data_IF_755668005300
#
_entry.id   IF_755668005300
#
_cell.length_a   1.000
_cell.length_b   1.000
_cell.length_c   1.000
_cell.angle_alpha   90.00
_cell.angle_beta   90.00
_cell.angle_gamma   90.00
#
_symmetry.space_group_name_H-M   'P 1'
#
loop_
_entity.id
_entity.type
_entity.pdbx_description
1 polymer ?
#
# COMPACT_ATOMS: atom_id res chain seq x y z
N UNK A 1 -15.55 7.08 9.28
CA UNK A 1 -15.88 7.78 7.63
C UNK A 1 -16.98 6.81 7.09
N UNK A 2 -17.56 7.64 5.85
CA UNK A 2 -18.41 6.66 5.41
C UNK A 2 -17.99 5.76 4.58
N UNK A 3 -18.06 4.47 5.08
CA UNK A 3 -17.55 3.17 3.60
C UNK A 3 -18.82 3.00 3.13
N UNK A 4 -19.78 3.03 3.91
CA UNK A 4 -20.94 2.10 3.48
C UNK A 4 -22.05 3.29 3.77
N UNK A 5 -23.12 3.15 3.29
CA UNK A 5 -24.70 3.93 3.13
C UNK A 5 -25.10 3.99 4.58
N UNK A 6 -25.20 4.62 5.82
CA UNK A 6 -25.91 4.24 7.08
C UNK A 6 -27.09 4.41 6.85
N UNK A 7 -27.80 3.44 7.88
CA UNK A 7 -29.12 2.86 7.12
C UNK A 7 -30.02 3.85 8.35
N UNK A 8 -29.36 4.13 9.27
CA UNK A 8 -30.02 4.98 10.04
C UNK A 8 -28.96 6.48 10.57
N UNK A 9 -29.89 7.23 11.71
CA UNK A 9 -29.09 8.02 11.98
C UNK A 9 -28.79 8.09 13.39
N UNK A 10 -29.26 6.75 14.08
CA UNK A 10 -29.26 6.46 15.73
C UNK A 10 -27.79 7.05 16.23
N UNK A 11 -27.73 7.80 17.11
CA UNK A 11 -26.37 8.43 17.74
C UNK A 11 -26.42 7.47 18.82
N UNK A 12 -26.77 6.14 19.19
CA UNK A 12 -26.04 5.08 20.10
C UNK A 12 -25.28 4.76 19.23
N UNK A 13 -25.17 4.86 17.93
CA UNK A 13 -24.23 4.05 16.77
C UNK A 13 -22.79 4.98 16.97
N UNK A 14 -21.40 4.53 17.52
CA UNK A 14 -20.33 5.52 17.73
C UNK A 14 -20.54 6.21 16.05
N UNK A 15 -20.63 5.29 15.14
CA UNK A 15 -20.15 5.77 13.74
C UNK A 15 -20.95 7.07 13.61
N UNK A 16 -22.26 6.85 13.76
CA UNK A 16 -22.82 7.93 13.60
C UNK A 16 -22.96 9.20 14.40
N UNK A 17 -22.60 8.92 15.81
CA UNK A 17 -22.57 10.20 16.82
C UNK A 17 -21.30 10.63 16.35
N UNK A 18 -19.95 10.01 15.79
CA UNK A 18 -19.02 11.15 15.12
C UNK A 18 -19.59 11.67 13.85
N UNK A 19 -20.38 11.45 12.99
CA UNK A 19 -21.12 12.32 12.27
C UNK A 19 -21.95 13.64 12.72
N UNK A 20 -22.41 13.19 13.43
CA UNK A 20 -23.18 14.35 14.05
C UNK A 20 -21.77 15.18 14.56
N UNK A 21 -21.07 14.78 14.90
CA UNK A 21 -19.85 15.73 15.95
C UNK A 21 -19.51 16.68 14.73
N UNK A 22 -18.99 15.78 13.36
CA UNK A 22 -18.49 16.26 12.67
C UNK A 22 -19.32 17.45 12.06
N UNK A 23 -20.90 16.97 12.01
CA UNK A 23 -21.59 18.43 11.49
C UNK A 23 -21.81 19.55 12.30
N UNK A 24 -21.88 18.88 13.54
CA UNK A 24 -22.13 20.00 14.84
C UNK A 24 -20.78 21.12 14.71
N UNK A 25 -19.74 20.63 14.60
CA UNK A 25 -18.63 21.51 14.60
C UNK A 25 -17.72 22.07 13.19
N UNK A 26 -18.97 22.13 11.96
CA UNK A 26 -18.81 21.91 10.93
C UNK A 26 -17.46 22.23 9.89
N UNK A 27 -17.27 20.69 10.30
CA UNK A 27 -15.73 20.16 10.27
C UNK A 27 -16.15 19.30 8.93
N UNK A 28 -15.63 19.46 7.61
CA UNK A 28 -15.96 18.55 6.03
C UNK A 28 -14.82 18.08 5.95
N UNK A 29 -15.35 16.40 5.68
CA UNK A 29 -14.63 15.15 5.21
C UNK A 29 -14.67 15.06 4.31
N UNK A 30 -13.51 15.11 3.05
CA UNK A 30 -13.40 14.68 2.05
C UNK A 30 -12.28 13.78 2.10
N UNK A 31 -13.01 12.38 1.38
CA UNK A 31 -12.26 11.12 1.04
C UNK A 31 -11.36 11.05 -0.28
N UNK A 32 -9.76 11.08 0.13
CA UNK A 32 -9.36 10.20 -1.00
C UNK A 32 -8.62 8.76 -0.58
N UNK A 33 -9.57 8.29 -1.58
CA UNK A 33 -9.03 7.00 -0.94
C UNK A 33 -8.07 6.04 -2.17
N UNK A 34 -8.85 5.13 -3.00
CA UNK A 34 -7.64 4.48 -4.37
C UNK A 34 -7.35 5.32 -5.29
N UNK A 35 -8.03 6.56 -5.50
CA UNK A 35 -7.94 7.26 -6.40
C UNK A 35 -5.44 8.07 -5.87
N UNK A 36 -5.71 8.29 -4.56
CA UNK A 36 -4.73 8.67 -4.23
C UNK A 36 -3.56 7.22 -4.34
N UNK A 37 -4.27 6.28 -4.02
CA UNK A 37 -3.50 5.09 -4.30
C UNK A 37 -2.82 4.66 -6.01
N UNK A 38 -3.61 5.09 -6.73
CA UNK A 38 -3.00 5.37 -8.20
C UNK A 38 -2.53 6.23 -8.83
N UNK A 39 -2.74 7.71 -7.97
CA UNK A 39 -2.41 8.48 -8.82
C UNK A 39 -0.52 8.67 -8.84
N UNK A 40 0.32 9.26 -9.81
CA UNK A 40 1.35 9.63 -10.09
C UNK A 40 1.71 11.20 -9.97
N UNK A 41 2.22 12.14 -9.03
CA UNK A 41 2.91 10.97 -7.28
C UNK A 41 1.39 11.13 -6.49
N UNK A 42 1.73 9.64 -5.55
CA UNK A 42 0.50 9.21 -5.31
C UNK A 42 1.21 8.48 -3.84
N UNK A 43 0.11 8.00 -2.94
CA UNK A 43 0.91 7.10 -1.65
C UNK A 43 2.06 5.91 -2.00
N UNK A 44 1.60 5.16 -3.46
CA UNK A 44 2.89 4.25 -3.40
C UNK A 44 3.92 4.25 -4.09
N UNK A 45 3.88 5.84 -4.56
CA UNK A 45 5.12 6.42 -4.96
C UNK A 45 5.93 6.66 -3.54
N UNK A 46 5.51 7.55 -2.60
CA UNK A 46 5.84 7.49 -1.36
C UNK A 46 6.55 6.29 -0.47
N UNK A 47 5.67 5.31 -0.81
CA UNK A 47 6.27 4.05 -0.29
C UNK A 47 6.96 3.52 -0.94
N UNK A 48 7.18 3.46 -2.35
CA UNK A 48 8.34 3.28 -2.76
C UNK A 48 10.17 4.00 -2.41
N UNK A 49 9.51 5.10 -2.30
CA UNK A 49 10.81 6.44 -2.18
C UNK A 49 11.23 5.78 -0.92
N UNK A 50 10.33 5.24 0.89
CA UNK A 50 10.76 4.82 1.99
C UNK A 50 11.67 3.80 2.07
N UNK A 51 11.11 2.66 1.39
CA UNK A 51 11.43 1.40 0.95
C UNK A 51 12.79 0.97 -0.18
N UNK A 52 12.98 2.20 -0.90
CA UNK A 52 14.78 2.21 -1.05
C UNK A 52 14.15 1.97 -2.85
N UNK A 53 13.29 1.25 -3.14
CA UNK A 53 12.32 1.36 -4.51
C UNK A 53 13.05 2.24 -5.58
N UNK A 54 14.19 2.51 -5.77
CA UNK A 54 14.19 3.61 -6.91
C UNK A 54 14.24 3.60 -8.38
N UNK A 55 15.31 2.53 -8.56
CA UNK A 55 15.55 1.90 -9.84
C UNK A 55 14.36 1.15 -10.61
N UNK A 56 14.04 2.16 -11.88
CA UNK A 56 13.02 1.20 -13.22
C UNK A 56 11.53 1.36 -12.10
N UNK A 57 11.44 2.25 -11.48
CA UNK A 57 10.45 2.09 -10.56
C UNK A 57 9.16 2.54 -11.39
N UNK A 58 7.96 1.88 -11.83
CA UNK A 58 6.82 2.21 -12.39
C UNK A 58 5.72 1.44 -11.84
N UNK A 59 4.29 1.81 -11.87
CA UNK A 59 3.29 1.15 -11.61
C UNK A 59 3.38 -0.22 -11.92
N UNK A 60 2.99 -1.13 -10.95
CA UNK A 60 2.57 -2.41 -10.29
C UNK A 60 1.44 -2.77 -11.34
N UNK A 61 -0.17 -2.08 -11.21
CA UNK A 61 -0.60 -2.44 -12.30
C UNK A 61 -1.28 -0.77 -13.15
N UNK A 62 -0.41 -0.79 -14.33
CA UNK A 62 -0.82 0.07 -15.22
C UNK A 62 -2.30 0.46 -15.37
N UNK A 63 -2.72 1.93 -15.56
CA UNK A 63 -3.53 2.28 -16.40
C UNK A 63 -3.30 2.23 -17.52
N UNK A 64 -4.53 2.74 -18.28
CA UNK A 64 -3.97 2.72 -19.87
C UNK A 64 -3.13 4.19 -20.13
N UNK A 65 -2.78 5.00 -19.50
CA UNK A 65 -1.80 6.00 -19.22
C UNK A 65 -0.62 5.72 -19.50
N UNK A 66 -0.32 4.35 -19.05
CA UNK A 66 1.18 3.69 -18.53
C UNK A 66 1.72 4.51 -17.73
N UNK A 67 1.49 5.63 -16.50
CA UNK A 67 2.06 6.20 -15.74
C UNK A 67 1.10 6.23 -14.38
N UNK A 68 -0.05 6.37 -14.36
CA UNK A 68 -1.20 5.44 -13.04
C UNK A 68 -0.86 4.39 -12.86
N UNK A 69 -1.33 3.79 -12.20
CA UNK A 69 -1.84 2.73 -11.32
C UNK A 69 -1.49 1.86 -10.45
N UNK A 70 -2.25 1.13 -9.96
CA UNK A 70 -2.12 0.79 -8.31
C UNK A 70 -0.96 -0.16 -8.16
N UNK A 71 0.03 -0.09 -6.73
CA UNK A 71 1.28 -0.60 -6.69
C UNK A 71 2.33 0.32 -7.46
N UNK A 72 3.43 -0.11 -7.07
CA UNK A 72 4.25 0.47 -7.44
C UNK A 72 5.44 -1.23 -7.86
N UNK A 73 6.34 -1.33 -8.58
CA UNK A 73 8.06 -2.10 -8.80
C UNK A 73 8.83 -1.57 -9.23
N UNK A 74 9.92 -1.77 -8.89
CA UNK A 74 11.21 -1.48 -9.33
C UNK A 74 12.56 -2.65 -8.34
N UNK A 75 13.63 -1.46 -8.73
CA UNK A 75 14.76 -2.53 -7.63
C UNK A 75 15.49 -1.64 -7.10
N UNK A 76 15.71 -2.51 -5.67
CA UNK A 76 16.76 -1.90 -5.13
C UNK A 76 18.05 -1.42 -5.73
N UNK A 77 19.07 -0.30 -5.68
CA UNK A 77 20.50 -0.31 -5.78
C UNK A 77 21.37 -1.54 -5.78
N UNK A 78 21.14 -2.11 -4.41
CA UNK A 78 22.07 -3.55 -4.96
C UNK A 78 21.04 -4.34 -4.38
N UNK A 79 21.56 -5.77 -4.27
CA UNK A 79 20.78 -7.21 -3.45
C UNK A 79 20.88 -7.46 -2.21
N UNK A 80 19.71 -7.14 -1.50
CA UNK A 80 19.98 -7.39 0.10
C UNK A 80 19.03 -8.71 0.44
N UNK A 81 19.39 -9.32 1.41
CA UNK A 81 18.68 -10.28 1.77
C UNK A 81 17.04 -10.36 2.51
N UNK A 82 16.32 -11.24 2.43
CA UNK A 82 15.44 -10.99 2.83
C UNK A 82 14.97 -10.68 4.42
N UNK A 83 15.64 -11.11 5.13
CA UNK A 83 16.04 -10.48 6.77
C UNK A 83 16.32 -9.35 6.46
N UNK A 84 17.10 -8.72 5.69
CA UNK A 84 17.89 -6.90 5.79
C UNK A 84 16.74 -6.47 5.77
N UNK A 85 15.90 -6.67 4.89
CA UNK A 85 15.01 -5.89 3.77
C UNK A 85 13.50 -6.02 5.12
N UNK A 86 13.31 -6.95 5.56
CA UNK A 86 12.72 -7.30 6.92
C UNK A 86 12.44 -6.44 7.83
N UNK A 87 13.87 -5.92 8.03
CA UNK A 87 14.36 -5.22 9.21
C UNK A 87 14.42 -3.47 8.83
N UNK A 88 14.61 -3.59 7.65
CA UNK A 88 14.63 -1.76 7.19
C UNK A 88 12.96 -1.62 6.71
N UNK A 89 11.97 -2.39 6.32
CA UNK A 89 10.53 -2.24 6.29
C UNK A 89 9.91 -1.52 7.83
N UNK A 90 10.69 -2.49 8.86
CA UNK A 90 10.09 -2.59 10.14
C UNK A 90 10.93 -1.27 10.82
N UNK A 91 12.40 -1.04 10.90
CA UNK A 91 12.53 0.39 10.99
C UNK A 91 12.19 1.38 10.18
N UNK A 92 12.04 1.57 8.94
CA UNK A 92 11.19 2.68 7.84
C UNK A 92 9.91 3.13 9.28
N UNK A 93 8.90 2.29 8.95
CA UNK A 93 7.47 2.24 9.66
C UNK A 93 7.54 2.25 11.10
N UNK A 94 8.76 2.26 11.75
CA UNK A 94 9.09 1.94 13.47
C UNK A 94 7.56 1.47 14.19
N UNK A 95 7.11 -0.21 13.39
CA UNK A 95 6.27 -1.30 13.82
C UNK A 95 7.18 -2.00 14.47
N UNK A 96 6.36 -2.66 15.64
CA UNK A 96 6.82 -3.45 16.48
C UNK A 96 7.44 -5.14 15.83
N UNK A 97 6.43 -5.23 14.69
CA UNK A 97 6.72 -6.49 13.89
C UNK A 97 6.06 -6.45 12.45
N UNK A 98 6.88 -7.45 11.70
CA UNK A 98 6.39 -7.53 10.33
C UNK A 98 6.12 -9.04 9.97
N UNK A 99 5.43 -8.69 9.03
CA UNK A 99 5.48 -10.86 9.17
C UNK A 99 6.33 -11.15 7.51
N UNK A 100 6.60 -12.19 7.45
CA UNK A 100 7.45 -12.28 6.23
C UNK A 100 6.93 -13.78 6.09
N UNK A 101 6.83 -14.14 4.74
CA UNK A 101 6.68 -15.20 3.95
C UNK A 101 7.98 -15.72 3.09
N UNK A 102 8.75 -16.28 3.64
CA UNK A 102 9.87 -16.79 2.52
C UNK A 102 10.16 -18.24 3.02
N UNK A 103 10.93 -19.05 1.67
CA UNK A 103 11.72 -19.92 1.71
C UNK A 103 12.68 -20.21 2.17
N UNK A 104 13.69 -19.04 2.26
CA UNK A 104 14.81 -18.70 2.44
C UNK A 104 15.22 -17.26 3.44
N UNK A 105 15.13 -16.92 4.05
CA UNK A 105 15.21 -15.84 4.96
C UNK A 105 16.40 -15.11 4.83
N UNK A 106 17.77 -16.02 4.11
CA UNK A 106 19.07 -15.20 3.17
C UNK A 106 18.93 -15.26 1.93
N UNK A 107 18.03 -15.39 1.30
CA UNK A 107 17.77 -15.19 -0.21
C UNK A 107 18.02 -13.76 -0.71
N UNK A 108 19.10 -13.39 -1.85
CA UNK A 108 19.06 -12.43 -1.84
C UNK A 108 17.53 -11.70 -2.88
N UNK A 109 16.88 -10.76 -2.54
CA UNK A 109 16.13 -10.12 -3.34
C UNK A 109 16.71 -8.43 -4.01
N UNK A 110 16.03 -7.86 -5.28
CA UNK A 110 16.78 -6.90 -5.82
C UNK A 110 15.24 -6.52 -6.40
N UNK A 111 14.45 -7.17 -6.57
CA UNK A 111 13.02 -6.76 -7.45
C UNK A 111 11.94 -6.70 -6.63
N UNK A 112 11.65 -5.78 -6.14
CA UNK A 112 10.36 -5.42 -4.73
C UNK A 112 8.97 -4.81 -5.86
N UNK A 113 7.84 -5.24 -5.17
CA UNK A 113 6.89 -4.78 -5.44
C UNK A 113 6.20 -4.41 -4.38
N UNK A 114 5.51 -3.01 -4.27
CA UNK A 114 4.82 -2.67 -3.21
C UNK A 114 3.33 -2.04 -3.52
N UNK A 115 2.85 -1.89 -2.36
CA UNK A 115 0.85 -1.74 -2.56
C UNK A 115 0.41 -1.74 -0.97
N UNK A 116 0.72 -0.59 -0.67
CA UNK A 116 -0.34 0.11 0.33
C UNK A 116 -1.58 -0.54 0.53
N UNK A 117 -2.45 -0.58 1.68
CA UNK A 117 -3.41 -0.91 1.39
C UNK A 117 -3.91 -2.62 1.39
N UNK A 118 -4.80 -3.01 1.31
CA UNK A 118 -5.18 -4.63 0.76
C UNK A 118 -4.69 -4.73 -0.62
N UNK A 119 -4.05 -5.59 -0.82
CA UNK A 119 -3.24 -6.40 -2.04
C UNK A 119 -3.38 -7.97 -2.34
N UNK A 120 -4.60 -8.40 -1.38
CA UNK A 120 -4.50 -9.96 -1.63
C UNK A 120 -5.11 -10.39 -3.58
N UNK A 121 -5.86 -9.26 -3.87
CA UNK A 121 -6.13 -9.73 -5.67
C UNK A 121 -5.20 -9.47 -6.30
N UNK A 122 -4.78 -8.44 -5.98
CA UNK A 122 -3.33 -8.21 -7.20
C UNK A 122 -1.85 -8.99 -6.94
N UNK A 123 -1.90 -9.55 -5.58
CA UNK A 123 -0.93 -10.55 -5.36
C UNK A 123 -1.39 -12.05 -6.08
N UNK A 124 -2.79 -12.43 -6.34
CA UNK A 124 -2.87 -13.24 -7.13
C UNK A 124 -2.70 -13.21 -8.64
N UNK A 125 -2.74 -12.01 -9.31
CA UNK A 125 -2.59 -11.12 -10.27
C UNK A 125 -0.94 -11.11 -10.85
N UNK A 126 -0.56 -11.00 -9.82
CA UNK A 126 1.14 -10.89 -9.81
C UNK A 126 1.67 -12.21 -9.78
N UNK A 127 1.40 -13.26 -9.41
CA UNK A 127 1.97 -14.61 -9.54
C UNK A 127 1.52 -15.28 -10.85
N UNK A 128 0.62 -14.80 -11.88
CA UNK A 128 0.06 -15.35 -12.96
C UNK A 128 0.80 -14.75 -13.65
N UNK A 129 1.56 -13.49 -13.60
CA UNK A 129 2.32 -12.63 -14.62
C UNK A 129 3.80 -12.41 -14.18
N UNK A 130 4.61 -12.62 -12.88
CA UNK A 130 5.97 -12.41 -12.33
C UNK A 130 6.69 -13.37 -12.74
N UNK A 131 5.95 -14.60 -12.48
CA UNK A 131 7.04 -16.04 -12.58
C UNK A 131 8.16 -15.75 -11.16
N UNK A 132 7.40 -15.53 -10.07
CA UNK A 132 8.18 -15.28 -8.71
C UNK A 132 8.64 -16.63 -8.66
N UNK A 133 9.77 -17.20 -8.63
CA UNK A 133 10.15 -18.28 -7.94
C UNK A 133 10.02 -18.57 -6.28
N UNK A 134 9.03 -20.01 -6.59
CA UNK A 134 8.68 -20.33 -4.35
C UNK A 134 10.47 -20.22 -4.07
#
# INVERSE_FOLDING_TARGET
MMFHAPKNLDLSDPQNAMYAKLIEHHIVVYAAHTNLDATYPGMNDWLAEDLMITNNLRPLLPNADGKTGIGRIGELAEPITVTEYAQLVKETFQVAHVRVIANDMTQKIQRIAVLGGDGGDEYCKLKLRVQMPL
#
